data_IF_827287254950
#
_entry.id   IF_827287254950
#
_cell.length_a   1.000
_cell.length_b   1.000
_cell.length_c   1.000
_cell.angle_alpha   90.00
_cell.angle_beta   90.00
_cell.angle_gamma   90.00
#
_symmetry.space_group_name_H-M   'P 1'
#
loop_
_entity.id
_entity.type
_entity.pdbx_description
1 polymer ?
#
# COMPACT_ATOMS: atom_id res chain seq x y z
N UNK A 1 -2.57 -8.66 -3.21
CA UNK A 1 -3.74 -8.40 -2.01
C UNK A 1 -4.53 -8.16 -2.68
N UNK A 2 -6.12 -9.25 -2.22
CA UNK A 2 -6.48 -9.23 -2.91
C UNK A 2 -8.58 -9.05 -2.08
N UNK A 3 -8.30 -8.62 -0.75
CA UNK A 3 -9.06 -8.25 -0.14
C UNK A 3 -9.96 -6.75 -0.42
N UNK A 4 -11.19 -6.40 -1.05
CA UNK A 4 -11.01 -5.35 -1.39
C UNK A 4 -10.98 -4.46 -0.59
N UNK A 5 -11.49 -4.48 0.61
CA UNK A 5 -11.97 -4.07 2.06
C UNK A 5 -10.36 -3.28 2.66
N UNK A 6 -9.53 -4.34 2.35
CA UNK A 6 -8.14 -3.48 3.02
C UNK A 6 -7.14 -2.93 1.51
N UNK A 7 -7.41 -3.59 0.20
CA UNK A 7 -7.05 -2.72 -1.36
C UNK A 7 -7.41 -0.90 -0.59
N UNK A 8 -9.22 -0.69 -0.34
CA UNK A 8 -9.45 0.51 -0.10
C UNK A 8 -9.08 1.01 1.02
N UNK A 9 -8.21 0.79 2.33
CA UNK A 9 -7.76 0.93 3.45
C UNK A 9 -6.42 1.18 3.17
N UNK A 10 -5.74 0.84 2.40
CA UNK A 10 -4.45 1.19 1.78
C UNK A 10 -4.69 1.95 0.80
N UNK A 11 -5.34 2.48 -0.14
CA UNK A 11 -5.59 3.48 -0.97
C UNK A 11 -5.63 5.17 0.16
N UNK A 12 -6.89 4.68 1.12
CA UNK A 12 -7.10 5.58 1.60
C UNK A 12 -6.10 6.27 2.90
N UNK A 13 -5.46 5.22 2.97
CA UNK A 13 -4.01 5.84 4.02
C UNK A 13 -2.69 6.68 2.85
N UNK A 14 -2.74 5.47 1.89
CA UNK A 14 -1.43 5.90 0.93
C UNK A 14 -1.88 7.11 0.27
N UNK A 15 -3.41 7.46 -0.16
CA UNK A 15 -3.83 8.08 -1.60
C UNK A 15 -4.15 9.44 -0.65
N UNK A 16 -5.67 9.14 0.14
CA UNK A 16 -5.98 10.55 0.74
C UNK A 16 -5.94 10.78 2.14
N UNK A 17 -4.68 10.23 2.68
CA UNK A 17 -3.85 10.67 3.44
C UNK A 17 -4.67 10.69 5.09
N UNK A 18 -5.34 9.42 5.02
CA UNK A 18 -6.51 9.04 6.62
C UNK A 18 -5.31 7.89 7.29
N UNK A 19 -5.27 8.80 8.46
CA UNK A 19 -4.64 8.11 9.85
C UNK A 19 -4.87 6.43 9.72
N UNK A 20 -3.88 5.39 9.84
CA UNK A 20 -4.25 3.82 9.70
C UNK A 20 -5.00 3.79 11.27
N UNK A 21 -5.67 4.77 12.37
CA UNK A 21 -6.73 4.37 13.00
C UNK A 21 -8.05 4.40 12.50
N UNK A 22 -8.15 5.50 11.63
CA UNK A 22 -9.47 5.84 10.95
C UNK A 22 -9.48 4.52 9.87
N UNK A 23 -8.71 4.69 8.89
CA UNK A 23 -9.00 3.56 7.75
C UNK A 23 -9.06 1.54 8.50
N UNK A 24 -8.72 1.33 9.38
CA UNK A 24 -8.95 0.25 10.19
C UNK A 24 -9.89 0.45 10.97
N UNK A 25 -10.74 1.40 11.43
CA UNK A 25 -11.67 1.50 11.61
C UNK A 25 -13.17 1.66 10.71
N UNK A 26 -13.01 2.91 10.11
CA UNK A 26 -13.20 2.36 8.84
C UNK A 26 -14.22 0.75 7.74
N UNK A 27 -13.03 0.38 7.43
CA UNK A 27 -12.91 -0.39 7.30
C UNK A 27 -12.85 -2.60 7.69
N UNK A 28 -12.95 -2.09 9.58
CA UNK A 28 -12.88 -3.23 9.33
C UNK A 28 -11.65 -4.28 9.79
N UNK A 29 -10.33 -3.21 9.59
CA UNK A 29 -9.51 -4.17 8.86
C UNK A 29 -8.61 -3.98 10.54
N UNK A 30 -8.33 -5.07 11.10
CA UNK A 30 -7.07 -5.07 12.05
C UNK A 30 -5.52 -4.73 11.91
N UNK A 31 -4.87 -4.18 12.76
CA UNK A 31 -3.55 -3.77 12.52
C UNK A 31 -2.47 -4.59 11.92
N UNK A 32 -2.59 -5.81 12.22
CA UNK A 32 -1.87 -6.46 11.80
C UNK A 32 -1.73 -7.09 10.27
N UNK A 33 -3.37 -6.92 9.69
CA UNK A 33 -3.44 -7.41 8.17
C UNK A 33 -3.00 -6.30 7.25
N UNK A 34 -3.46 -4.93 7.75
CA UNK A 34 -2.92 -3.36 7.40
C UNK A 34 -1.73 -3.60 7.68
N UNK A 35 -0.72 -3.69 8.81
CA UNK A 35 0.67 -3.43 8.04
C UNK A 35 1.06 -4.82 7.58
N UNK A 36 0.72 -6.12 7.36
CA UNK A 36 1.20 -6.71 6.28
C UNK A 36 1.10 -6.68 5.08
N UNK A 37 -0.19 -5.96 4.81
CA UNK A 37 -0.49 -5.50 3.76
C UNK A 37 0.39 -4.39 2.80
N UNK A 38 0.60 -3.33 4.11
CA UNK A 38 1.52 -1.91 3.87
C UNK A 38 2.69 -2.49 3.53
N UNK A 39 3.84 -3.40 4.42
CA UNK A 39 4.96 -3.75 3.95
C UNK A 39 4.75 -4.47 2.85
N UNK A 40 4.01 -5.26 2.41
CA UNK A 40 4.12 -5.63 1.15
C UNK A 40 4.29 -4.98 -0.47
N UNK A 41 3.08 -3.86 -0.26
CA UNK A 41 3.20 -2.65 -0.78
C UNK A 41 5.07 -1.96 -1.32
N UNK A 42 5.09 -1.73 0.38
CA UNK A 42 6.57 -0.84 0.18
C UNK A 42 7.51 -1.54 -0.27
N UNK A 43 7.49 -2.48 0.03
CA UNK A 43 8.70 -4.19 -0.69
C UNK A 43 8.45 -3.93 -2.12
N UNK A 44 7.36 -3.85 -2.65
CA UNK A 44 6.68 -4.05 -4.27
C UNK A 44 7.56 -2.46 -5.05
N UNK A 45 7.57 -1.07 -3.84
CA UNK A 45 7.34 0.16 -4.54
C UNK A 45 9.30 -0.05 -4.53
N UNK A 46 9.87 -0.80 -3.52
CA UNK A 46 11.71 -0.59 -3.40
C UNK A 46 11.85 -1.39 -4.67
N UNK A 47 11.67 -2.23 -5.32
CA UNK A 47 11.64 -3.13 -6.07
C UNK A 47 11.45 -1.92 -7.64
N UNK A 48 10.12 -1.87 -7.74
CA UNK A 48 9.72 -1.07 -8.66
C UNK A 48 10.91 0.05 -8.94
N UNK A 49 11.45 0.82 -8.01
CA UNK A 49 12.83 1.83 -7.74
C UNK A 49 13.83 1.22 -8.28
N UNK A 50 14.13 0.09 -7.94
CA UNK A 50 15.05 -0.46 -8.18
C UNK A 50 14.86 -1.07 -9.99
N UNK A 51 13.96 -1.20 -10.12
CA UNK A 51 13.83 -1.36 -11.97
C UNK A 51 14.04 -0.23 -12.41
N UNK A 52 13.49 0.75 -12.40
CA UNK A 52 13.31 2.28 -12.75
C UNK A 52 14.33 2.66 -13.41
N UNK A 53 15.78 2.65 -13.13
CA UNK A 53 17.03 2.20 -14.27
C UNK A 53 17.01 2.06 -15.61
N UNK A 54 16.12 1.03 -15.75
CA UNK A 54 15.97 -0.17 -17.11
C UNK A 54 14.63 0.07 -17.61
N UNK A 55 14.06 1.13 -17.54
CA UNK A 55 13.16 1.91 -18.36
C UNK A 55 13.37 3.37 -18.36
N UNK A 56 14.90 3.88 -17.54
CA UNK A 56 15.26 5.58 -17.97
C UNK A 56 16.20 5.85 -19.27
N UNK A 57 16.08 4.44 -20.05
CA UNK A 57 17.16 4.67 -20.97
C UNK A 57 16.46 4.05 -22.49
N UNK A 58 15.79 4.59 -22.59
CA UNK A 58 14.26 3.90 -23.72
C UNK A 58 13.66 4.78 -24.55
N UNK A 59 14.98 6.09 -24.17
CA UNK A 59 14.76 7.21 -25.59
C UNK A 59 15.78 7.84 -25.94
#
# INVERSE_FOLDING_TARGET
IHSERNIHALKDYLVSGYSRKAVCERYGVNNGYFSTSLGRLHRINQMAWKLAPYYRNAV
#
